data_IF_910938135026
#
_entry.id   IF_910938135026
#
_cell.length_a   1.000
_cell.length_b   1.000
_cell.length_c   1.000
_cell.angle_alpha   90.00
_cell.angle_beta   90.00
_cell.angle_gamma   90.00
#
_symmetry.space_group_name_H-M   'P 1'
#
loop_
_entity.id
_entity.type
_entity.pdbx_description
1 polymer ?
#
# COMPACT_ATOMS: atom_id res chain seq x y z
N UNK A 1 -11.55 22.82 11.62
CA UNK A 1 -11.52 22.09 10.75
C UNK A 1 -12.25 21.02 10.18
N UNK A 2 -12.99 20.74 9.19
CA UNK A 2 -13.52 19.61 8.91
C UNK A 2 -12.86 18.80 8.11
N UNK A 3 -12.21 17.50 8.66
CA UNK A 3 -11.57 16.38 8.10
C UNK A 3 -12.22 16.26 6.55
N UNK A 4 -13.11 16.06 6.54
CA UNK A 4 -14.34 15.28 5.87
C UNK A 4 -14.04 16.36 4.22
N UNK A 5 -13.88 17.38 4.53
CA UNK A 5 -13.54 18.29 3.07
C UNK A 5 -11.95 17.64 2.23
N UNK A 6 -11.08 17.26 2.90
CA UNK A 6 -9.71 16.55 2.66
C UNK A 6 -10.01 15.91 1.80
N UNK A 7 -9.43 15.76 0.37
CA UNK A 7 -9.32 14.83 -0.59
C UNK A 7 -9.11 13.75 0.20
N UNK A 8 -9.13 12.36 0.05
CA UNK A 8 -8.96 11.21 0.21
C UNK A 8 -8.52 10.32 -0.68
N UNK A 9 -6.91 10.69 -0.77
CA UNK A 9 -6.06 9.72 -2.16
C UNK A 9 -4.98 8.81 -0.99
N UNK A 10 -5.29 8.16 -1.56
CA UNK A 10 -4.23 6.52 -0.63
C UNK A 10 -3.65 6.05 -1.89
N UNK A 11 -2.19 5.78 -1.57
CA UNK A 11 -1.28 5.89 -2.26
C UNK A 11 -0.46 4.49 -2.38
N UNK A 12 -1.24 3.68 -0.81
CA UNK A 12 -0.07 2.74 -0.19
C UNK A 12 -1.24 1.84 0.67
N UNK A 13 -2.36 1.22 0.32
CA UNK A 13 -2.81 0.37 0.64
C UNK A 13 -2.86 -1.26 -0.07
N UNK A 14 -2.46 -2.30 0.79
CA UNK A 14 -2.75 -3.46 0.26
C UNK A 14 -4.18 -4.44 0.42
N UNK A 15 -3.95 -4.37 -0.70
CA UNK A 15 -5.40 -5.33 -0.80
C UNK A 15 -6.02 -6.46 0.20
N UNK A 16 -5.26 -7.21 0.83
CA UNK A 16 -5.12 -8.44 1.42
C UNK A 16 -5.44 -7.89 2.72
N UNK A 17 -4.44 -6.88 3.24
CA UNK A 17 -4.37 -6.15 4.34
C UNK A 17 -6.11 -5.06 4.83
N UNK A 18 -6.73 -5.24 3.16
CA UNK A 18 -7.78 -4.13 3.47
C UNK A 18 -9.20 -4.70 3.50
N UNK A 19 -9.37 -6.13 3.41
CA UNK A 19 -10.48 -7.19 3.29
C UNK A 19 -11.30 -6.82 4.40
N UNK A 20 -12.49 -6.24 3.94
CA UNK A 20 -13.30 -5.76 5.55
C UNK A 20 -13.81 -6.57 6.44
N UNK A 21 -14.03 -7.08 7.53
CA UNK A 21 -14.19 -7.82 8.83
C UNK A 21 -15.46 -9.13 8.29
N UNK A 22 -16.50 -8.07 7.75
CA UNK A 22 -17.68 -8.48 7.09
C UNK A 22 -17.77 -9.68 5.78
N UNK A 23 -16.82 -9.22 5.22
CA UNK A 23 -16.24 -9.96 3.86
C UNK A 23 -15.38 -11.18 4.52
N UNK A 24 -14.30 -11.12 5.39
CA UNK A 24 -13.60 -12.11 5.87
C UNK A 24 -15.09 -13.38 6.62
N UNK A 25 -15.28 -12.99 7.14
CA UNK A 25 -16.17 -13.43 8.48
C UNK A 25 -16.83 -14.48 7.41
N UNK A 26 -17.96 -13.39 6.65
CA UNK A 26 -18.75 -14.87 5.65
C UNK A 26 -17.82 -15.30 4.91
N UNK A 27 -16.93 -15.12 3.78
CA UNK A 27 -16.38 -15.99 3.58
C UNK A 27 -15.46 -17.34 3.66
N UNK A 28 -15.02 -17.04 5.23
CA UNK A 28 -14.34 -17.96 6.10
C UNK A 28 -15.32 -19.10 6.49
N UNK A 29 -16.87 -18.54 6.62
CA UNK A 29 -17.74 -19.58 7.18
C UNK A 29 -18.12 -20.16 5.62
N UNK A 30 -18.46 -19.81 4.43
CA UNK A 30 -18.64 -20.53 3.04
C UNK A 30 -17.78 -21.50 2.94
N UNK A 31 -16.32 -21.09 3.31
CA UNK A 31 -15.26 -22.00 2.95
C UNK A 31 -15.15 -22.94 4.17
N UNK A 32 -15.52 -23.18 5.45
CA UNK A 32 -15.29 -23.34 6.64
C UNK A 32 -14.09 -23.50 6.93
N UNK A 33 -13.53 -22.09 7.14
CA UNK A 33 -12.09 -21.94 7.83
C UNK A 33 -12.37 -21.73 9.16
N UNK A 34 -11.20 -22.18 9.94
CA UNK A 34 -11.32 -21.66 11.73
C UNK A 34 -11.06 -20.06 11.33
N UNK A 35 -11.95 -19.61 12.40
CA UNK A 35 -11.90 -18.16 12.65
C UNK A 35 -11.78 -18.01 14.44
N UNK A 36 -10.59 -17.11 14.50
CA UNK A 36 -10.53 -16.73 16.03
C UNK A 36 -11.56 -16.37 16.70
N UNK A 37 -12.58 -16.41 16.49
CA UNK A 37 -14.05 -15.65 17.03
C UNK A 37 -14.86 -16.40 17.01
N UNK A 38 -16.40 -16.39 17.59
CA UNK A 38 -17.64 -17.55 17.65
C UNK A 38 -18.50 -16.67 16.77
N UNK A 39 -18.44 -14.68 17.16
CA UNK A 39 -18.86 -14.24 16.22
C UNK A 39 -18.59 -13.07 15.72
N UNK A 40 -19.11 -12.20 15.12
CA UNK A 40 -18.95 -11.29 14.07
C UNK A 40 -18.34 -10.30 14.57
N UNK A 41 -18.90 -9.38 15.67
CA UNK A 41 -18.85 -8.58 16.65
C UNK A 41 -17.01 -8.75 17.59
N UNK A 42 -16.70 -9.98 17.91
CA UNK A 42 -15.95 -10.91 18.82
C UNK A 42 -14.62 -10.96 17.77
N UNK A 43 -14.86 -11.13 16.15
CA UNK A 43 -14.22 -10.88 15.22
C UNK A 43 -13.66 -9.48 15.15
N UNK A 44 -14.02 -8.47 14.85
CA UNK A 44 -14.10 -7.14 15.09
C UNK A 44 -13.27 -7.00 16.04
N UNK A 45 -13.32 -7.27 17.41
CA UNK A 45 -12.63 -6.93 18.82
C UNK A 45 -11.25 -7.46 18.67
N UNK A 46 -10.54 -8.79 17.79
CA UNK A 46 -10.02 -9.67 17.65
C UNK A 46 -8.86 -8.52 17.06
N UNK A 47 -9.52 -8.10 15.90
CA UNK A 47 -8.88 -7.37 14.52
C UNK A 47 -8.25 -6.34 15.34
N UNK A 48 -8.86 -5.84 15.89
CA UNK A 48 -8.72 -4.15 16.57
C UNK A 48 -7.23 -4.97 17.95
N UNK A 49 -8.02 -5.77 18.45
CA UNK A 49 -6.31 -6.08 19.67
C UNK A 49 -5.20 -6.44 19.07
N UNK A 50 -5.45 -7.49 18.23
CA UNK A 50 -4.32 -7.97 17.49
C UNK A 50 -3.33 -6.82 16.24
N UNK A 51 -3.92 -5.85 16.41
CA UNK A 51 -3.55 -5.03 15.55
C UNK A 51 -1.97 -4.37 15.84
N UNK A 52 -1.86 -4.28 17.59
CA UNK A 52 -0.31 -3.93 18.28
C UNK A 52 0.11 -4.97 18.24
N UNK A 53 1.35 -5.14 17.59
CA UNK A 53 2.03 -6.31 17.40
C UNK A 53 3.44 -6.17 18.00
N UNK A 54 4.11 -7.28 18.10
CA UNK A 54 5.29 -6.88 18.51
C UNK A 54 6.31 -6.67 17.75
N UNK A 55 6.06 -7.47 16.41
CA UNK A 55 7.14 -6.99 15.36
C UNK A 55 7.00 -7.06 13.94
N UNK A 56 7.67 -6.72 12.89
CA UNK A 56 6.65 -6.87 11.54
C UNK A 56 6.82 -8.36 11.25
N UNK A 57 7.31 -9.11 11.73
CA UNK A 57 7.10 -10.67 11.54
C UNK A 57 5.39 -11.21 11.79
N UNK A 58 5.32 -10.41 13.37
CA UNK A 58 4.28 -10.96 14.14
C UNK A 58 2.71 -9.98 13.86
N UNK A 59 3.28 -9.05 12.97
CA UNK A 59 2.65 -8.26 11.65
C UNK A 59 1.95 -9.14 10.55
N UNK A 60 3.11 -9.36 9.83
CA UNK A 60 2.75 -9.96 8.51
C UNK A 60 2.05 -11.49 8.42
N UNK A 61 2.39 -12.35 9.89
CA UNK A 61 1.48 -13.66 10.20
C UNK A 61 0.27 -13.28 10.29
N UNK A 62 -0.54 -12.09 9.78
CA UNK A 62 -1.85 -11.76 10.15
C UNK A 62 -2.38 -11.89 9.28
N UNK A 63 -1.69 -11.24 8.10
CA UNK A 63 -2.03 -11.78 6.36
C UNK A 63 -2.93 -13.33 6.07
N UNK A 64 -2.25 -14.46 6.58
CA UNK A 64 -2.91 -15.87 6.16
C UNK A 64 -3.94 -16.00 6.02
N UNK A 65 -5.55 -15.45 7.10
CA UNK A 65 -6.34 -15.07 7.24
C UNK A 65 -6.98 -14.83 5.26
N UNK A 66 -6.11 -13.48 4.73
CA UNK A 66 -7.28 -12.76 4.01
C UNK A 66 -6.25 -13.61 2.48
N UNK A 67 -5.67 -14.21 2.40
CA UNK A 67 -4.48 -15.07 1.70
C UNK A 67 -5.07 -16.41 1.31
N UNK A 68 -5.54 -17.34 2.58
CA UNK A 68 -6.32 -17.98 2.51
C UNK A 68 -7.59 -17.99 1.87
N UNK A 69 -8.28 -17.04 1.78
CA UNK A 69 -9.44 -16.75 1.43
C UNK A 69 -9.32 -16.04 -0.14
N UNK A 70 -8.78 -15.65 -0.46
CA UNK A 70 -7.81 -15.09 -2.08
C UNK A 70 -6.90 -16.20 -2.77
N UNK A 71 -7.25 -17.35 -2.97
CA UNK A 71 -6.82 -18.70 -3.52
C UNK A 71 -7.74 -18.71 -4.99
N UNK A 72 -8.59 -18.54 -5.30
CA UNK A 72 -9.49 -18.44 -6.12
C UNK A 72 -10.36 -17.28 -6.97
N UNK A 73 -10.51 -17.24 -8.23
CA UNK A 73 -10.80 -16.09 -8.89
C UNK A 73 -12.36 -15.44 -8.30
N UNK A 74 -12.96 -16.03 -8.26
CA UNK A 74 -14.19 -15.34 -7.85
C UNK A 74 -14.06 -15.08 -6.26
N UNK A 75 -13.45 -15.28 -5.45
CA UNK A 75 -13.14 -14.84 -3.99
C UNK A 75 -12.35 -13.71 -4.06
N UNK A 76 -11.13 -13.97 -5.23
CA UNK A 76 -10.76 -12.28 -5.31
C UNK A 76 -11.29 -11.37 -5.82
N UNK A 77 -12.26 -11.95 -6.64
CA UNK A 77 -13.15 -10.79 -7.49
C UNK A 77 -13.77 -9.85 -6.41
N UNK A 78 -14.44 -10.84 -5.57
CA UNK A 78 -15.37 -10.42 -4.43
C UNK A 78 -14.62 -9.69 -3.45
N UNK A 79 -13.65 -10.27 -3.13
CA UNK A 79 -12.93 -9.21 -2.30
C UNK A 79 -12.05 -8.05 -2.77
N UNK A 80 -11.87 -7.58 -3.89
CA UNK A 80 -11.46 -6.39 -4.50
C UNK A 80 -12.70 -5.46 -4.77
N UNK A 81 -13.58 -6.04 -5.11
CA UNK A 81 -14.99 -5.49 -5.52
C UNK A 81 -15.34 -4.95 -4.03
N UNK A 82 -15.46 -5.71 -2.56
CA UNK A 82 -15.83 -5.22 -1.61
C UNK A 82 -14.97 -4.33 -1.18
N UNK A 83 -13.54 -4.49 -1.14
CA UNK A 83 -12.76 -3.45 -0.84
C UNK A 83 -12.43 -2.30 -1.34
N UNK A 84 -12.23 -2.22 -2.76
CA UNK A 84 -12.87 -0.72 -3.43
C UNK A 84 -14.12 -0.04 -3.22
N UNK A 85 -15.10 -0.49 -2.60
CA UNK A 85 -17.06 -0.42 -2.49
C UNK A 85 -16.99 0.13 -0.94
N UNK A 86 -15.38 -0.15 -0.26
CA UNK A 86 -15.60 0.41 1.09
C UNK A 86 -14.79 1.56 1.05
N UNK A 87 -13.73 2.26 0.57
CA UNK A 87 -13.16 3.14 -0.33
C UNK A 87 -14.14 4.27 -0.37
N UNK A 88 -14.61 4.21 -1.61
CA UNK A 88 -15.59 4.68 -2.38
C UNK A 88 -16.64 4.77 -1.38
N UNK A 89 -17.19 4.57 -0.63
CA UNK A 89 -18.15 4.93 0.32
C UNK A 89 -17.58 5.76 1.53
N UNK A 90 -16.39 5.37 2.24
CA UNK A 90 -15.50 6.48 2.77
C UNK A 90 -14.79 8.27 2.22
N UNK A 91 -15.52 7.94 0.86
CA UNK A 91 -15.89 9.17 0.34
C UNK A 91 -13.62 9.31 -0.34
N UNK A 92 -13.22 8.10 -0.82
CA UNK A 92 -12.13 7.90 -1.29
C UNK A 92 -12.27 8.68 -2.86
N UNK A 93 -11.09 9.34 -3.61
CA UNK A 93 -11.63 9.92 -5.00
C UNK A 93 -10.89 9.53 -5.60
N UNK A 94 -10.03 8.88 -5.62
CA UNK A 94 -8.39 8.04 -5.73
C UNK A 94 -7.43 7.18 -5.28
N UNK A 95 -7.36 6.06 -5.46
CA UNK A 95 -6.51 4.85 -4.58
C UNK A 95 -6.00 4.30 -6.05
N UNK A 96 -4.58 3.83 -5.15
CA UNK A 96 -3.60 3.09 -5.82
C UNK A 96 -3.54 1.52 -4.65
N UNK A 97 -3.99 0.68 -5.22
CA UNK A 97 -4.16 -0.40 -4.63
C UNK A 97 -3.50 -1.23 -4.63
N UNK A 98 -2.22 -2.28 -3.95
CA UNK A 98 -0.93 -3.09 -4.48
C UNK A 98 -1.74 -4.48 -3.65
N UNK A 99 -1.66 -5.65 -4.61
CA UNK A 99 -1.17 -7.08 -3.93
C UNK A 99 -0.63 -7.63 -4.56
N UNK A 100 0.18 -9.03 -4.26
CA UNK A 100 1.20 -9.80 -4.61
C UNK A 100 0.67 -11.03 -5.96
N UNK A 101 0.63 -11.05 -6.78
CA UNK A 101 -0.36 -12.00 -7.43
C UNK A 101 0.49 -13.56 -7.21
N UNK A 102 1.96 -13.50 -6.72
CA UNK A 102 2.48 -14.99 -6.41
C UNK A 102 2.05 -15.58 -5.08
N UNK A 103 1.36 -14.70 -4.11
CA UNK A 103 0.98 -15.01 -2.92
C UNK A 103 -0.80 -16.04 -3.09
N UNK A 104 -0.96 -16.10 -4.57
CA UNK A 104 -2.59 -16.32 -4.57
C UNK A 104 -2.40 -17.72 -5.57
N UNK A 105 -1.13 -18.17 -5.72
CA UNK A 105 -1.29 -19.48 -6.64
C UNK A 105 -1.01 -20.40 -5.76
N UNK A 106 -1.39 -21.16 -4.46
CA UNK A 106 -1.76 -22.07 -3.84
C UNK A 106 -2.25 -23.10 -4.00
N UNK A 107 -3.30 -22.44 -4.90
CA UNK A 107 -3.92 -23.88 -5.44
C UNK A 107 -3.60 -23.59 -7.20
N UNK A 108 -4.84 -23.55 -7.86
CA UNK A 108 -4.82 -23.91 -9.09
C UNK A 108 -4.34 -22.40 -10.36
N UNK A 109 -5.07 -21.23 -9.31
CA UNK A 109 -4.14 -19.99 -10.25
C UNK A 109 -2.76 -19.86 -10.72
N UNK A 110 -2.50 -19.14 -11.22
CA UNK A 110 -1.00 -18.61 -11.67
C UNK A 110 -1.37 -17.07 -11.68
N UNK A 111 -0.27 -16.14 -11.44
CA UNK A 111 -0.40 -14.98 -11.37
C UNK A 111 -1.21 -14.23 -12.14
N UNK A 112 -1.17 -14.59 -13.55
CA UNK A 112 -1.72 -13.93 -14.32
C UNK A 112 -3.51 -13.89 -14.30
N UNK A 113 -4.08 -15.13 -13.53
CA UNK A 113 -5.54 -15.60 -13.22
C UNK A 113 -5.77 -14.35 -12.03
N UNK A 114 -4.80 -14.29 -11.16
CA UNK A 114 -5.01 -13.17 -10.17
C UNK A 114 -5.07 -12.21 -10.18
N UNK A 115 -3.99 -11.72 -11.46
CA UNK A 115 -4.37 -9.90 -11.86
C UNK A 115 -5.42 -9.98 -12.52
N UNK A 116 -5.84 -11.13 -13.20
CA UNK A 116 -7.29 -11.06 -13.95
C UNK A 116 -8.58 -10.79 -13.24
N UNK A 117 -8.68 -11.72 -11.92
CA UNK A 117 -9.50 -11.61 -11.08
C UNK A 117 -9.28 -10.15 -10.34
N UNK A 118 -8.65 -9.48 -9.83
CA UNK A 118 -8.90 -8.43 -9.29
C UNK A 118 -9.26 -7.12 -10.18
N UNK A 119 -8.66 -7.04 -11.45
CA UNK A 119 -9.49 -6.16 -12.65
C UNK A 119 -10.63 -6.58 -12.80
N UNK A 120 -10.93 -7.90 -12.71
CA UNK A 120 -12.95 -7.90 -12.58
C UNK A 120 -13.22 -7.16 -11.49
N UNK A 121 -13.02 -7.19 -10.12
CA UNK A 121 -13.22 -7.01 -9.13
C UNK A 121 -13.50 -5.10 -9.58
N UNK A 122 -11.80 -4.80 -9.55
CA UNK A 122 -12.19 -3.60 -10.06
C UNK A 122 -13.01 -2.91 -10.98
N UNK A 123 -12.97 -3.45 -11.85
CA UNK A 123 -13.99 -2.65 -13.19
C UNK A 123 -15.46 -2.90 -12.36
N UNK A 124 -15.82 -3.40 -11.69
CA UNK A 124 -17.46 -3.91 -10.85
C UNK A 124 -17.51 -2.33 -9.73
N UNK A 125 -16.61 -2.15 -8.92
CA UNK A 125 -16.58 -1.37 -7.93
C UNK A 125 -16.31 0.41 -8.84
N UNK A 126 -16.22 0.41 -9.70
CA UNK A 126 -15.65 1.43 -10.39
C UNK A 126 -16.98 1.95 -11.76
N UNK A 127 -17.84 0.17 -11.85
CA UNK A 127 -19.18 0.77 -12.59
C UNK A 127 -20.29 1.31 -11.38
N UNK A 128 -20.16 0.63 -10.17
CA UNK A 128 -20.58 0.60 -9.36
C UNK A 128 -20.86 2.60 -8.12
N UNK A 129 -19.41 2.85 -8.74
CA UNK A 129 -18.87 4.26 -8.08
C UNK A 129 -18.51 4.91 -8.56
N UNK A 130 -19.47 5.77 -9.66
CA UNK A 130 -18.50 6.28 -10.91
C UNK A 130 -17.56 7.34 -10.39
N UNK A 131 -17.96 8.12 -9.84
CA UNK A 131 -16.80 9.18 -8.92
C UNK A 131 -15.32 9.17 -8.57
N UNK A 132 -15.24 7.93 -8.24
CA UNK A 132 -14.77 7.03 -7.40
C UNK A 132 -13.04 6.61 -8.82
N UNK A 133 -12.02 6.39 -8.61
CA UNK A 133 -11.07 6.31 -9.39
C UNK A 133 -10.08 5.12 -8.41
N UNK A 134 -9.32 4.17 -9.28
CA UNK A 134 -8.62 3.56 -8.35
C UNK A 134 -7.25 2.95 -9.66
N UNK A 135 -6.22 2.79 -9.16
CA UNK A 135 -4.97 2.17 -10.47
C UNK A 135 -4.78 0.78 -9.10
N UNK A 136 -4.34 -0.13 -9.60
CA UNK A 136 -3.72 -1.69 -9.21
C UNK A 136 -2.31 -1.77 -9.43
N UNK A 137 -1.41 -1.84 -8.07
CA UNK A 137 0.06 -2.16 -8.26
C UNK A 137 0.26 -3.31 -8.15
N UNK A 138 0.77 -4.34 -8.89
CA UNK A 138 1.30 -5.82 -8.49
C UNK A 138 2.82 -5.47 -8.23
N UNK A 139 2.78 -6.26 -6.94
CA UNK A 139 3.74 -6.31 -5.88
C UNK A 139 5.02 -7.82 -5.81
N UNK A 140 5.91 -7.76 -6.27
CA UNK A 140 6.97 -8.04 -6.16
C UNK A 140 6.94 -8.48 -4.65
N UNK A 141 7.75 -9.52 -3.91
CA UNK A 141 7.85 -9.79 -2.39
C UNK A 141 9.45 -10.39 -2.20
N UNK A 142 9.72 -9.59 -0.93
CA UNK A 142 10.89 -10.08 0.21
C UNK A 142 10.25 -11.10 0.73
N UNK A 143 10.00 -12.75 0.41
CA UNK A 143 10.04 -13.44 1.23
C UNK A 143 10.90 -14.35 1.04
N UNK A 144 11.29 -14.94 2.36
CA UNK A 144 12.22 -15.72 2.31
C UNK A 144 13.90 -15.45 2.40
N UNK A 145 15.45 -16.17 2.71
CA UNK A 145 16.25 -15.92 2.39
C UNK A 145 16.68 -16.18 1.11
N UNK A 146 17.95 -15.46 0.59
CA UNK A 146 18.38 -15.33 -0.83
C UNK A 146 17.44 -14.88 -2.00
N UNK A 147 16.58 -14.25 -1.89
CA UNK A 147 15.64 -13.91 -3.02
C UNK A 147 15.15 -15.15 -3.77
N UNK A 148 14.54 -16.34 -2.92
CA UNK A 148 14.09 -17.64 -3.40
C UNK A 148 12.95 -17.36 -4.27
N UNK A 149 12.48 -16.49 -4.39
CA UNK A 149 11.03 -16.42 -5.03
C UNK A 149 11.76 -15.07 -6.47
N UNK A 150 13.18 -14.94 -6.82
CA UNK A 150 13.58 -13.98 -8.05
C UNK A 150 12.42 -14.39 -9.15
N UNK A 151 12.30 -15.73 -9.54
CA UNK A 151 11.91 -15.93 -10.62
C UNK A 151 10.20 -15.46 -10.91
N UNK A 152 9.89 -15.38 -9.84
CA UNK A 152 8.29 -15.51 -9.34
C UNK A 152 7.79 -13.85 -9.57
N UNK A 153 9.59 -12.88 -8.80
CA UNK A 153 8.83 -11.77 -9.03
C UNK A 153 9.42 -11.36 -10.44
N UNK A 154 10.32 -11.98 -11.11
CA UNK A 154 10.43 -11.43 -12.10
C UNK A 154 9.48 -11.54 -13.65
N UNK A 155 8.41 -12.50 -12.94
CA UNK A 155 7.40 -12.77 -13.70
C UNK A 155 6.48 -11.70 -13.33
N UNK A 156 6.18 -11.56 -12.08
CA UNK A 156 5.46 -9.99 -11.84
C UNK A 156 5.77 -8.67 -12.68
N UNK A 157 7.24 -8.42 -12.42
CA UNK A 157 7.15 -7.57 -13.39
C UNK A 157 7.07 -7.46 -15.38
N UNK A 158 6.94 -8.75 -15.48
CA UNK A 158 6.78 -8.91 -17.02
C UNK A 158 4.88 -9.05 -17.29
N UNK A 159 4.32 -9.46 -15.80
CA UNK A 159 2.59 -9.21 -15.80
C UNK A 159 2.41 -7.72 -15.74
N UNK A 160 3.08 -7.22 -14.88
CA UNK A 160 3.18 -6.02 -14.83
C UNK A 160 3.10 -4.54 -16.38
N UNK A 161 3.89 -4.71 -17.34
CA UNK A 161 4.28 -4.42 -18.37
C UNK A 161 2.95 -4.43 -19.41
N UNK A 162 2.44 -6.07 -19.28
CA UNK A 162 1.23 -6.41 -20.18
C UNK A 162 -0.25 -5.98 -19.65
N UNK A 163 -0.39 -5.82 -18.58
CA UNK A 163 -1.34 -4.87 -17.88
C UNK A 163 -1.34 -3.80 -17.74
N UNK A 164 -0.13 -3.17 -18.15
CA UNK A 164 -0.20 -1.77 -17.80
C UNK A 164 -1.01 -0.52 -18.39
N UNK A 165 -1.59 0.07 -17.45
CA UNK A 165 -2.94 0.55 -18.29
C UNK A 165 -4.13 0.26 -18.77
N UNK A 166 -4.32 -1.17 -18.56
CA UNK A 166 -5.59 -2.06 -18.49
C UNK A 166 -6.22 -2.08 -16.58
N UNK A 167 -5.56 -0.77 -16.52
CA UNK A 167 -5.97 -1.09 -15.10
C UNK A 167 -4.79 -1.12 -13.90
N UNK A 168 -3.64 -2.15 -14.40
CA UNK A 168 -2.70 -2.17 -13.29
C UNK A 168 -1.66 -0.70 -14.00
N UNK A 169 -1.25 -0.02 -12.87
CA UNK A 169 -0.30 1.25 -13.31
C UNK A 169 0.70 1.23 -12.71
N UNK A 170 1.45 0.14 -11.99
CA UNK A 170 2.79 -0.03 -11.77
C UNK A 170 3.54 -1.18 -10.94
N UNK A 171 4.21 -1.05 -10.09
CA UNK A 171 4.85 -1.76 -9.73
C UNK A 171 5.31 -1.82 -7.93
N UNK A 172 5.56 -2.88 -7.63
CA UNK A 172 5.87 -2.40 -5.92
C UNK A 172 7.00 -3.60 -5.46
N UNK A 173 7.88 -3.30 -4.88
CA UNK A 173 8.79 -4.76 -3.67
C UNK A 173 7.85 -4.37 -2.69
N UNK A 174 7.64 -5.57 -1.70
CA UNK A 174 7.22 -5.24 -0.71
C UNK A 174 7.57 -6.68 -0.06
N UNK A 175 6.98 -7.31 1.19
CA UNK A 175 7.44 -7.86 1.95
C UNK A 175 8.00 -7.37 3.48
N UNK A 176 8.95 -8.89 4.08
CA UNK A 176 9.78 -8.77 5.51
C UNK A 176 10.99 -7.82 4.99
N UNK A 177 11.18 -6.50 4.78
CA UNK A 177 12.10 -5.76 4.58
C UNK A 177 13.31 -6.50 5.63
N UNK A 178 14.80 -6.41 5.58
CA UNK A 178 15.88 -6.65 6.15
C UNK A 178 16.19 -7.81 6.60
N UNK A 179 15.29 -8.89 5.83
CA UNK A 179 15.89 -10.47 5.82
C UNK A 179 16.70 -10.64 4.79
N UNK A 180 16.50 -9.68 3.40
CA UNK A 180 17.50 -9.60 2.40
C UNK A 180 18.14 -8.29 2.30
N UNK A 181 19.47 -8.02 2.12
CA UNK A 181 19.96 -6.62 1.61
C UNK A 181 18.93 -6.27 0.49
N UNK A 182 18.46 -4.90 0.52
CA UNK A 182 17.29 -4.42 -0.59
C UNK A 182 18.24 -4.71 -2.21
N UNK A 183 19.47 -4.51 -2.11
CA UNK A 183 20.28 -4.28 -3.37
C UNK A 183 20.32 -5.61 -3.96
N UNK A 184 20.03 -6.77 -3.06
CA UNK A 184 19.68 -7.92 -3.94
C UNK A 184 18.57 -8.05 -5.08
N UNK A 185 17.57 -6.97 -5.04
CA UNK A 185 16.57 -7.16 -5.97
C UNK A 185 16.75 -6.14 -6.85
N UNK A 186 17.76 -5.70 -7.16
CA UNK A 186 18.07 -4.76 -8.32
C UNK A 186 17.89 -5.31 -9.64
N UNK A 187 17.74 -6.71 -9.77
CA UNK A 187 17.22 -7.40 -11.12
C UNK A 187 15.80 -7.12 -11.59
N UNK A 188 14.77 -7.07 -10.38
CA UNK A 188 13.80 -6.13 -10.33
C UNK A 188 13.46 -5.03 -10.88
N UNK A 189 14.10 -4.07 -10.49
CA UNK A 189 14.05 -2.18 -10.88
C UNK A 189 14.87 -2.26 -12.28
N UNK A 190 16.28 -2.95 -12.49
CA UNK A 190 16.64 -3.37 -13.23
C UNK A 190 15.95 -3.48 -14.63
N UNK A 191 15.09 -4.21 -14.92
CA UNK A 191 13.91 -5.13 -15.63
C UNK A 191 12.70 -3.87 -15.42
N UNK A 192 12.60 -3.56 -14.80
CA UNK A 192 11.15 -2.41 -14.65
C UNK A 192 11.58 -1.39 -15.38
N UNK A 193 12.85 -1.09 -15.24
CA UNK A 193 13.05 0.10 -16.22
C UNK A 193 13.84 0.06 -17.77
N UNK A 194 14.42 -0.89 -17.93
CA UNK A 194 14.29 -1.73 -19.17
C UNK A 194 13.14 -1.88 -19.92
N UNK A 195 11.67 -2.19 -18.60
CA UNK A 195 10.26 -2.09 -19.92
C UNK A 195 9.67 -0.81 -19.50
N UNK A 196 10.38 0.29 -18.90
CA UNK A 196 9.51 1.57 -18.48
C UNK A 196 8.61 1.71 -18.13
N UNK A 197 8.84 0.74 -16.99
CA UNK A 197 7.51 0.79 -15.73
C UNK A 197 7.86 1.61 -15.01
N UNK A 198 6.52 1.94 -14.33
CA UNK A 198 6.43 3.25 -13.13
C UNK A 198 6.47 2.11 -11.83
N UNK A 199 7.29 2.68 -10.88
CA UNK A 199 7.49 1.76 -9.86
C UNK A 199 7.45 2.40 -8.00
N UNK A 200 7.21 2.02 -7.04
CA UNK A 200 7.24 2.42 -5.74
C UNK A 200 8.19 1.05 -5.25
N UNK A 201 8.62 1.16 -3.95
CA UNK A 201 9.62 0.38 -3.66
C UNK A 201 9.58 0.41 -1.66
N UNK A 202 9.34 -0.49 -1.34
CA UNK A 202 9.47 -0.65 0.33
C UNK A 202 10.74 -0.30 0.88
N UNK A 203 11.04 0.79 1.58
CA UNK A 203 11.83 0.72 2.42
C UNK A 203 11.98 1.89 3.57
N UNK A 204 12.93 1.72 4.27
CA UNK A 204 13.05 2.40 5.86
C UNK A 204 11.89 2.25 6.49
N UNK A 205 11.45 1.74 6.42
CA UNK A 205 10.03 1.26 8.07
C UNK A 205 10.94 0.53 8.75
N UNK A 206 11.44 -1.14 8.33
CA UNK A 206 11.79 -1.73 9.75
C UNK A 206 13.33 -1.99 9.80
N UNK A 207 13.84 -1.36 8.59
CA UNK A 207 15.63 -1.37 8.26
C UNK A 207 15.68 0.57 8.17
N UNK A 208 16.94 0.97 8.43
CA UNK A 208 17.66 1.93 8.40
C UNK A 208 17.59 2.89 7.34
N UNK A 209 18.10 3.83 7.34
CA UNK A 209 18.21 4.76 5.93
C UNK A 209 18.78 3.96 4.57
N UNK A 210 20.20 2.82 5.24
CA UNK A 210 20.54 1.98 3.92
C UNK A 210 19.45 1.83 3.26
N UNK A 211 18.17 1.45 3.28
CA UNK A 211 17.59 1.17 2.24
C UNK A 211 16.95 2.18 1.49
N UNK A 212 16.50 3.26 2.17
CA UNK A 212 16.01 3.88 1.42
C UNK A 212 17.00 4.75 0.89
N UNK A 213 18.31 4.87 0.92
CA UNK A 213 19.57 4.92 -0.35
C UNK A 213 19.23 3.76 -1.42
N UNK A 214 19.17 2.42 -1.05
CA UNK A 214 18.94 1.19 -2.31
C UNK A 214 18.12 1.95 -3.09
N UNK A 215 16.94 2.16 -2.55
CA UNK A 215 15.26 2.94 -3.23
C UNK A 215 16.26 3.76 -4.42
N UNK A 216 16.72 5.37 -3.60
CA UNK A 216 16.82 6.24 -4.35
C UNK A 216 17.86 5.34 -5.77
N UNK A 217 18.85 4.92 -5.45
CA UNK A 217 19.88 3.88 -6.22
C UNK A 217 19.14 3.33 -7.78
N UNK A 218 18.05 2.60 -7.49
CA UNK A 218 17.31 2.00 -8.30
C UNK A 218 16.35 3.24 -9.23
N UNK A 219 16.20 4.61 -8.40
CA UNK A 219 15.66 5.58 -9.16
C UNK A 219 13.75 5.47 -8.98
N UNK A 220 13.67 5.03 -7.75
CA UNK A 220 12.66 4.74 -7.18
C UNK A 220 11.88 6.58 -7.48
N UNK A 221 10.72 7.01 -7.51
CA UNK A 221 9.71 8.17 -7.67
C UNK A 221 9.00 7.90 -6.69
N UNK A 222 8.84 7.33 -5.41
CA UNK A 222 7.31 6.63 -4.34
C UNK A 222 8.45 5.76 -3.59
N UNK A 223 8.55 5.68 -2.50
CA UNK A 223 9.13 4.72 -1.40
C UNK A 223 8.05 4.65 -0.27
N UNK A 224 7.84 3.33 -0.17
CA UNK A 224 6.60 2.59 0.23
C UNK A 224 7.17 3.44 1.83
N UNK A 225 6.50 3.26 3.13
CA UNK A 225 7.05 4.17 4.51
C UNK A 225 8.28 5.25 4.30
N UNK A 226 9.48 5.04 4.21
CA UNK A 226 10.17 5.95 3.84
C UNK A 226 11.03 6.15 4.96
N UNK A 227 10.10 6.66 6.45
CA UNK A 227 10.47 7.23 7.62
C UNK A 227 11.81 7.26 8.41
N UNK A 228 12.60 6.39 8.17
CA UNK A 228 13.34 6.27 8.58
C UNK A 228 14.67 6.77 7.20
N UNK A 229 14.73 7.83 6.48
CA UNK A 229 15.33 8.59 5.82
C UNK A 229 15.62 9.44 6.29
N UNK A 230 14.82 10.01 7.68
CA UNK A 230 15.45 11.37 9.02
C UNK A 230 16.31 10.90 9.84
N UNK A 231 16.94 9.84 9.87
CA UNK A 231 18.08 9.31 10.43
C UNK A 231 19.48 9.21 9.69
N UNK A 232 19.54 9.36 8.70
CA UNK A 232 20.35 9.92 7.60
C UNK A 232 19.97 11.82 6.51
N UNK A 233 20.11 12.84 7.49
CA UNK A 233 19.58 14.05 6.85
C UNK A 233 20.81 14.13 5.28
N UNK A 234 22.04 13.11 4.98
CA UNK A 234 22.32 13.74 4.06
C UNK A 234 21.78 13.22 2.57
N UNK A 235 20.70 11.83 2.62
CA UNK A 235 19.99 11.69 1.86
C UNK A 235 19.04 12.72 1.33
N UNK A 236 18.45 13.47 2.21
CA UNK A 236 17.31 14.60 1.55
C UNK A 236 17.59 15.39 0.75
N UNK A 237 18.86 16.24 0.52
CA UNK A 237 18.81 17.18 -0.91
C UNK A 237 18.68 16.41 -1.74
N UNK A 238 18.97 14.91 -2.33
CA UNK A 238 18.89 14.03 -2.79
C UNK A 238 17.76 13.40 -3.67
N UNK A 239 16.41 13.22 -2.58
CA UNK A 239 15.30 12.98 -2.55
C UNK A 239 14.44 14.32 -3.05
N UNK A 240 14.70 15.28 -2.33
CA UNK A 240 13.97 16.24 -2.76
C UNK A 240 14.20 16.84 -4.27
N UNK A 241 15.83 16.91 -4.65
CA UNK A 241 15.87 17.23 -6.18
C UNK A 241 15.10 15.73 -7.21
N UNK A 242 15.59 14.52 -6.86
CA UNK A 242 14.33 13.67 -7.50
C UNK A 242 12.74 13.76 -7.48
N UNK A 243 11.80 14.38 -6.99
CA UNK A 243 11.32 14.53 -6.47
C UNK A 243 10.56 13.57 -5.74
N UNK A 244 10.97 12.58 -4.98
CA UNK A 244 10.62 11.25 -4.34
C UNK A 244 9.64 11.73 -3.56
N UNK A 245 8.53 10.99 -3.33
CA UNK A 245 7.61 11.11 -2.73
C UNK A 245 7.72 9.34 -1.21
N UNK A 246 7.75 10.30 -0.36
CA UNK A 246 7.27 9.28 0.83
C UNK A 246 5.89 8.63 1.51
N UNK A 247 5.29 7.13 0.76
CA UNK A 247 4.17 6.73 1.33
C UNK A 247 4.14 6.78 3.32
N UNK A 248 3.70 7.67 3.75
CA UNK A 248 3.96 7.38 5.42
C UNK A 248 2.94 6.60 5.40
N UNK A 249 2.98 5.57 6.32
CA UNK A 249 2.15 5.00 7.49
C UNK A 249 2.08 4.81 8.56
N UNK A 250 1.40 6.06 9.34
CA UNK A 250 1.93 6.39 10.73
C UNK A 250 1.44 5.35 11.72
N UNK A 251 0.27 4.42 11.64
CA UNK A 251 -0.31 3.72 12.60
C UNK A 251 0.61 2.35 12.39
N UNK A 252 0.99 1.76 10.99
CA UNK A 252 1.16 0.61 10.54
C UNK A 252 2.58 0.73 11.10
N UNK A 253 3.40 1.79 11.51
CA UNK A 253 4.71 2.40 11.70
C UNK A 253 4.60 2.33 13.17
N UNK A 254 3.70 2.48 13.99
CA UNK A 254 3.63 2.05 15.41
C UNK A 254 3.35 1.04 15.73
N UNK A 255 2.81 0.37 15.08
CA UNK A 255 1.90 -1.07 15.16
C UNK A 255 2.97 -2.12 15.35
N UNK A 256 3.79 -1.90 14.17
CA UNK A 256 5.18 -2.70 13.87
C UNK A 256 6.36 -1.98 14.50
N UNK A 257 6.31 -1.36 15.35
CA UNK A 257 7.20 -0.87 16.68
C UNK A 257 8.33 -0.49 15.80
N UNK A 258 8.14 0.19 14.81
CA UNK A 258 9.58 1.07 13.94
C UNK A 258 9.60 2.59 14.24
N UNK A 259 8.34 2.81 14.64
CA UNK A 259 8.40 4.28 15.29
C UNK A 259 7.80 3.67 16.74
N UNK A 260 8.10 5.12 17.78
CA UNK A 260 7.83 4.64 19.29
C UNK A 260 6.25 5.19 19.69
N UNK A 261 6.35 6.72 18.89
CA UNK A 261 4.22 7.41 18.97
C UNK A 261 4.28 7.93 18.09
N UNK A 262 2.67 8.22 17.70
CA UNK A 262 2.68 9.37 16.57
C UNK A 262 2.94 11.04 16.97
N UNK A 263 3.00 11.13 18.46
CA UNK A 263 4.47 12.52 18.63
C UNK A 263 5.40 12.45 18.02
N UNK A 264 6.33 11.33 18.36
CA UNK A 264 8.00 11.20 17.72
C UNK A 264 8.04 10.85 16.43
N UNK A 265 6.75 10.16 15.67
CA UNK A 265 6.64 10.10 14.28
C UNK A 265 7.46 11.46 13.32
N UNK A 266 8.42 11.02 12.40
CA UNK A 266 9.38 12.23 11.92
C UNK A 266 8.93 12.62 10.36
N UNK A 267 7.40 12.38 10.32
CA UNK A 267 6.78 12.61 8.77
C UNK A 267 6.46 14.23 8.87
N UNK A 268 6.20 14.73 10.19
CA UNK A 268 6.16 16.33 9.77
C UNK A 268 7.27 16.90 9.62
N UNK A 269 8.36 16.62 10.30
CA UNK A 269 9.67 17.25 9.81
C UNK A 269 10.21 16.93 8.77
N UNK A 270 9.90 16.01 8.00
CA UNK A 270 10.52 15.66 6.89
C UNK A 270 9.50 16.39 5.88
N UNK A 271 8.23 16.44 6.04
CA UNK A 271 7.61 18.15 4.95
C UNK A 271 8.17 19.24 5.43
N UNK A 272 8.14 19.42 6.63
CA UNK A 272 8.89 20.95 6.94
C UNK A 272 10.48 21.17 6.34
N UNK A 273 11.13 20.13 6.04
CA UNK A 273 12.26 19.79 5.55
C UNK A 273 11.86 20.61 3.99
N UNK A 274 11.10 19.95 3.53
CA UNK A 274 10.60 19.95 2.20
C UNK A 274 10.39 19.01 0.97
N UNK A 275 10.96 17.29 2.34
CA UNK A 275 10.19 16.40 1.23
C UNK A 275 8.61 15.89 1.00
N UNK A 276 8.51 15.37 -0.04
CA UNK A 276 7.27 15.66 -0.36
C UNK A 276 6.43 14.06 0.28
N UNK A 277 5.71 14.39 1.42
CA UNK A 277 5.29 13.29 2.20
C UNK A 277 3.61 13.42 2.04
N UNK A 278 3.41 11.43 1.82
CA UNK A 278 1.98 11.42 1.79
C UNK A 278 1.65 10.36 3.36
N UNK A 279 0.22 10.42 3.00
CA UNK A 279 -0.20 9.63 4.38
C UNK A 279 -1.06 8.44 4.04
N UNK A 280 -0.92 7.64 4.26
CA UNK A 280 -1.72 5.92 4.00
C UNK A 280 -2.32 4.75 4.95
N UNK A 281 -3.06 4.30 4.94
CA UNK A 281 -3.01 3.29 6.19
C UNK A 281 -2.45 1.97 5.67
N UNK A 282 -1.82 1.73 4.67
CA UNK A 282 -0.92 0.58 4.51
C UNK A 282 -2.02 -0.94 4.68
N UNK A 283 -2.61 -0.85 5.65
CA UNK A 283 -3.11 -2.37 5.83
C UNK A 283 -4.80 -2.09 6.66
N UNK A 284 -5.99 -1.06 5.86
CA UNK A 284 -6.57 -0.37 6.76
C UNK A 284 -7.51 -1.58 7.80
N UNK A 285 -7.90 -2.69 7.46
CA UNK A 285 -8.54 -3.71 8.20
C UNK A 285 -7.51 -4.06 9.44
N UNK A 286 -6.17 -4.65 8.44
CA UNK A 286 -5.46 -5.39 9.56
C UNK A 286 -4.86 -4.36 10.76
N UNK A 287 -4.73 -3.05 10.51
CA UNK A 287 -4.31 -1.72 11.49
C UNK A 287 -5.15 -1.49 11.74
N UNK A 288 -6.59 -1.64 11.83
CA UNK A 288 -7.72 -1.21 12.10
C UNK A 288 -8.17 0.40 12.50
N UNK A 289 -7.33 0.73 11.02
CA UNK A 289 -7.42 2.31 10.54
C UNK A 289 -8.13 2.97 9.35
N UNK A 290 -8.90 3.76 9.32
CA UNK A 290 -9.03 4.55 8.17
C UNK A 290 -7.94 5.66 7.70
N UNK A 291 -8.26 6.18 6.47
CA UNK A 291 -6.97 6.92 6.08
C UNK A 291 -7.57 8.78 7.08
N UNK A 292 -9.03 8.50 7.21
CA UNK A 292 -9.75 9.67 8.33
C UNK A 292 -9.22 9.67 9.06
N UNK A 293 -9.00 8.62 10.10
CA UNK A 293 -7.92 7.89 11.36
C UNK A 293 -6.56 8.84 11.55
N UNK A 294 -5.91 8.26 9.89
CA UNK A 294 -4.65 8.83 10.18
C UNK A 294 -4.43 10.18 9.91
N UNK A 295 -5.50 10.94 9.16
CA UNK A 295 -5.50 12.33 9.25
C UNK A 295 -5.48 13.05 10.70
N UNK A 296 -6.77 12.50 11.20
CA UNK A 296 -7.22 12.77 12.74
C UNK A 296 -5.90 12.45 13.57
N UNK A 297 -5.16 11.60 13.55
CA UNK A 297 -3.64 11.18 14.28
C UNK A 297 -2.99 12.24 13.99
N UNK A 298 -2.79 13.00 12.53
CA UNK A 298 -1.55 13.84 12.03
C UNK A 298 -1.36 15.15 12.47
N UNK A 299 -3.32 15.74 12.90
CA UNK A 299 -3.41 16.62 13.01
C UNK A 299 -3.57 16.73 15.06
N UNK A 300 -3.85 15.80 15.45
CA UNK A 300 -3.95 15.88 17.00
C UNK A 300 -2.71 15.26 17.63
N UNK A 301 -2.19 14.49 17.44
CA UNK A 301 -0.86 13.97 17.84
C UNK A 301 0.69 14.19 17.35
N UNK A 302 0.51 14.59 15.71
CA UNK A 302 1.81 14.61 15.19
C UNK A 302 2.18 16.35 14.53
N UNK A 303 1.60 17.51 14.87
CA UNK A 303 1.48 18.90 15.11
C UNK A 303 1.32 18.81 13.51
N UNK A 304 0.52 18.43 12.81
CA UNK A 304 0.19 18.24 11.29
C UNK A 304 -0.84 19.82 11.02
N UNK A 305 -1.26 20.76 10.34
CA UNK A 305 -2.06 21.54 10.55
C UNK A 305 -3.23 20.99 8.95
N UNK A 306 -4.04 21.78 8.99
CA UNK A 306 -5.07 21.48 7.77
C UNK A 306 -4.40 21.84 6.31
N UNK A 307 -3.59 22.53 6.59
CA UNK A 307 -2.58 23.18 4.94
C UNK A 307 -1.45 21.99 4.56
N UNK A 308 -1.46 21.43 5.73
CA UNK A 308 -0.25 20.52 5.83
C UNK A 308 -0.69 19.49 5.30
N UNK A 309 -2.15 18.89 5.43
CA UNK A 309 -2.93 17.89 5.01
C UNK A 309 -3.48 18.12 3.30
N UNK A 310 -3.51 19.30 3.09
CA UNK A 310 -4.02 19.52 1.74
C UNK A 310 -2.77 19.71 0.88
N UNK A 311 -1.60 19.76 1.38
CA UNK A 311 -0.09 19.83 0.64
C UNK A 311 -0.05 18.22 0.39
N UNK A 312 -0.01 17.97 1.62
CA UNK A 312 0.39 16.20 0.66
C UNK A 312 -1.28 15.29 0.12
N UNK A 313 -2.16 15.61 0.12
CA UNK A 313 -3.37 15.14 -0.88
C UNK A 313 -2.76 15.70 -2.10
N UNK A 314 -2.46 17.01 -2.37
CA UNK A 314 -1.44 17.88 -3.87
C UNK A 314 -0.39 16.49 -3.92
N UNK A 315 0.18 16.49 -2.70
CA UNK A 315 1.68 15.17 -3.38
C UNK A 315 1.06 13.80 -3.80
N UNK A 316 0.16 13.27 -3.11
CA UNK A 316 -0.24 12.28 -3.38
C UNK A 316 -1.32 12.45 -5.08
N UNK A 317 -1.85 13.29 -5.48
CA UNK A 317 -2.36 13.28 -6.38
C UNK A 317 -1.18 13.31 -8.23
N UNK A 318 -0.16 14.35 -7.53
CA UNK A 318 0.35 14.36 -8.77
C UNK A 318 1.82 13.03 -8.50
N UNK A 319 2.22 12.65 -7.45
CA UNK A 319 2.66 11.08 -7.79
C UNK A 319 1.99 10.29 -8.57
N UNK A 320 0.64 10.48 -7.81
CA UNK A 320 -0.75 8.95 -8.73
C UNK A 320 -0.49 9.54 -10.06
N UNK A 321 -0.72 10.51 -10.73
CA UNK A 321 -0.60 11.36 -12.12
C UNK A 321 0.11 11.29 -12.54
N UNK A 322 2.06 11.09 -11.99
CA UNK A 322 3.10 10.81 -12.47
C UNK A 322 3.23 9.73 -13.08
N UNK A 323 2.39 8.16 -12.47
CA UNK A 323 2.83 6.96 -12.90
C UNK A 323 1.30 6.43 -14.13
N UNK A 324 0.19 7.29 -13.70
CA UNK A 324 -0.74 7.25 -14.56
C UNK A 324 -0.69 7.97 -15.60
N UNK A 325 -1.16 7.59 -17.16
CA UNK A 325 -1.34 8.31 -17.83
C UNK A 325 -2.45 9.21 -18.22
N UNK A 326 -2.94 9.54 -16.90
CA UNK A 326 -4.12 9.75 -16.82
C UNK A 326 -4.07 11.58 -16.77
N UNK A 327 -3.13 11.99 -17.37
CA UNK A 327 -3.02 13.50 -18.01
C UNK A 327 -4.08 14.07 -19.23
N UNK A 328 -4.99 12.63 -19.50
CA UNK A 328 -5.98 12.88 -20.48
C UNK A 328 -7.49 13.26 -19.78
N UNK A 329 -7.23 13.29 -18.40
CA UNK A 329 -8.55 13.62 -17.74
C UNK A 329 -8.94 14.74 -17.02
N UNK A 330 -8.67 16.16 -16.95
CA UNK A 330 -8.47 17.35 -16.57
C UNK A 330 -9.76 17.31 -14.91
N UNK A 331 -10.06 16.38 -14.72
CA UNK A 331 -11.18 15.89 -14.04
C UNK A 331 -10.54 16.05 -12.03
N UNK A 332 -9.45 15.68 -12.18
CA UNK A 332 -8.39 14.60 -10.58
C UNK A 332 -7.53 16.25 -10.56
N UNK A 333 -7.03 16.68 -11.11
CA UNK A 333 -6.44 18.11 -10.77
C UNK A 333 -7.62 19.32 -10.60
N UNK A 334 -8.80 19.36 -10.76
CA UNK A 334 -9.86 19.89 -9.79
C UNK A 334 -10.76 19.64 -8.38
N UNK A 335 -10.27 19.08 -8.08
CA UNK A 335 -10.68 17.95 -7.03
C UNK A 335 -9.83 18.14 -5.95
N UNK A 336 -8.62 19.16 -5.68
CA UNK A 336 -7.56 19.31 -4.48
C UNK A 336 -7.46 21.06 -4.20
#
# INVERSE_FOLDING_TARGET
>A
MELTQIPKIELHLHLDGAVPPETMWRMAQEKGLALPADTLEDFRTWLVRTADCRDVNTYLARFELPLQLMQDAPSIERITFDVLSTLARQGHVYDEVRFAPQLHTRQALCQQDAIEAVLAGRARALRAFPDYRCGILLCCMCIGPETVNMQENLQTVRLTRQYLGSGVVGLDLAGAEGIVPLENFHPIFDLARELSLPFTCHAGDSQGPETVRAALDFGAKRIGHGHHIYDDPSLWPRAIRQGVTLEICPTSNIQCKTQPSYALHPAKRLLDAGLRVTISTDNMTLAAVTLEDEYRHCVTQMGFTGEDLRTMARYALDAAVSYTHLRAHETLSDLV
#
